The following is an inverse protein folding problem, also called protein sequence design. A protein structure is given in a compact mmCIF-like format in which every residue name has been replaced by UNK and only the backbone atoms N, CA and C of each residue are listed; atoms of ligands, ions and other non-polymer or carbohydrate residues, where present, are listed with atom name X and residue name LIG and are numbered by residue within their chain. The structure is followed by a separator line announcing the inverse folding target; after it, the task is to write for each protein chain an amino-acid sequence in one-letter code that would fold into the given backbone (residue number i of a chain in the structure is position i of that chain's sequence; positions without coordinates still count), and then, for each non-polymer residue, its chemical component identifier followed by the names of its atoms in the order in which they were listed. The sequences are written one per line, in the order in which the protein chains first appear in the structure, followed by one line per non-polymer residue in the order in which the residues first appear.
data_IF_333051663295
#
_entry.id   IF_333051663295
#
_cell.length_a   1.000
_cell.length_b   1.000
_cell.length_c   1.000
_cell.angle_alpha   90.00
_cell.angle_beta   90.00
_cell.angle_gamma   90.00
#
_symmetry.space_group_name_H-M   'P 1'
#
loop_
_entity.id
_entity.type
_entity.pdbx_description
1 polymer ?
#
# COMPACT_ATOMS: atom_id res chain seq x y z
N UNK A 1 -22.20 4.29 6.70
CA UNK A 1 -20.96 4.28 5.88
C UNK A 1 -20.34 4.53 6.75
N UNK A 2 -19.86 5.05 7.42
CA UNK A 2 -18.80 5.56 7.89
C UNK A 2 -18.27 4.33 9.16
N UNK A 3 -18.89 3.85 10.08
CA UNK A 3 -18.38 2.71 10.39
C UNK A 3 -18.12 1.20 9.34
N UNK A 4 -18.72 1.21 8.34
CA UNK A 4 -18.91 0.21 7.85
C UNK A 4 -17.12 0.25 7.13
N UNK A 5 -17.07 1.28 6.62
CA UNK A 5 -15.52 1.88 5.93
C UNK A 5 -14.53 1.54 7.02
N UNK A 6 -14.40 2.12 8.78
CA UNK A 6 -13.86 2.17 10.05
C UNK A 6 -13.44 0.42 9.94
N UNK A 7 -14.60 -0.52 9.71
CA UNK A 7 -14.77 -1.86 10.13
C UNK A 7 -13.51 -2.49 8.84
N UNK A 8 -13.89 -1.74 7.67
CA UNK A 8 -13.39 -2.74 6.42
C UNK A 8 -11.88 -2.74 7.04
N UNK A 9 -11.43 -1.57 7.08
CA UNK A 9 -9.54 -1.00 7.10
C UNK A 9 -9.14 -1.94 8.32
N UNK A 10 -9.89 -1.66 9.53
CA UNK A 10 -9.11 -2.31 10.67
C UNK A 10 -8.87 -3.61 10.41
N UNK A 11 -10.34 -4.73 9.67
CA UNK A 11 -10.51 -5.91 9.77
C UNK A 11 -9.20 -7.03 8.52
N UNK A 12 -9.56 -5.76 7.71
CA UNK A 12 -8.78 -6.54 5.94
C UNK A 12 -7.18 -5.86 6.09
N UNK A 13 -6.66 -4.64 7.37
CA UNK A 13 -5.36 -4.27 7.02
C UNK A 13 -4.23 -5.13 6.55
N UNK A 14 -4.56 -6.47 7.54
CA UNK A 14 -3.41 -7.73 7.34
C UNK A 14 -3.09 -8.14 6.10
N UNK A 15 -4.83 -8.45 5.05
CA UNK A 15 -4.59 -8.89 4.00
C UNK A 15 -4.08 -8.00 2.52
N UNK A 16 -3.94 -6.57 2.84
CA UNK A 16 -3.85 -5.85 1.99
C UNK A 16 -2.77 -5.32 2.32
N UNK A 17 -1.38 -5.29 3.85
CA UNK A 17 -0.12 -5.83 3.60
C UNK A 17 0.41 -7.16 3.51
N UNK A 18 -0.28 -8.30 3.31
CA UNK A 18 0.18 -9.65 2.71
C UNK A 18 -0.08 -9.71 1.41
N UNK A 19 -1.38 -8.65 0.77
CA UNK A 19 -1.78 -8.96 -0.10
C UNK A 19 -0.51 -8.50 -1.60
N UNK A 20 -0.07 -6.72 -0.80
CA UNK A 20 0.71 -6.34 -1.71
C UNK A 20 2.12 -6.93 -1.10
N UNK A 21 2.36 -7.34 -0.07
CA UNK A 21 3.69 -8.45 0.63
C UNK A 21 3.67 -9.51 -1.20
N UNK A 22 2.88 -9.91 -1.34
CA UNK A 22 2.93 -11.48 -2.54
C UNK A 22 3.34 -10.76 -3.35
N UNK A 23 2.54 -9.63 -3.91
CA UNK A 23 2.91 -8.93 -5.43
C UNK A 23 4.63 -9.06 -5.10
N UNK A 24 4.93 -7.57 -4.30
CA UNK A 24 6.06 -7.36 -4.41
C UNK A 24 7.24 -8.48 -4.63
N UNK A 25 6.78 -9.75 -3.70
CA UNK A 25 7.67 -10.74 -4.09
C UNK A 25 7.81 -11.33 -5.43
N UNK A 26 6.29 -11.81 -6.17
CA UNK A 26 6.40 -12.04 -7.29
C UNK A 26 6.91 -10.79 -8.19
N UNK A 27 7.00 -9.42 -8.10
CA UNK A 27 7.26 -8.76 -9.36
C UNK A 27 9.12 -8.64 -9.00
N UNK A 28 9.67 -8.97 -7.53
CA UNK A 28 11.20 -8.90 -7.62
C UNK A 28 11.32 -10.15 -8.52
N UNK A 29 10.98 -11.53 -8.19
CA UNK A 29 11.28 -13.01 -8.97
C UNK A 29 11.10 -13.05 -10.06
N UNK A 30 9.45 -12.14 -11.02
CA UNK A 30 10.05 -11.61 -12.36
C UNK A 30 11.12 -10.83 -12.78
N UNK A 31 11.20 -9.93 -11.90
CA UNK A 31 12.32 -8.69 -12.60
C UNK A 31 13.98 -9.61 -12.53
N UNK A 32 14.11 -10.54 -11.04
CA UNK A 32 15.34 -11.34 -11.63
C UNK A 32 15.56 -12.17 -12.43
N UNK A 33 14.47 -13.09 -12.75
CA UNK A 33 14.38 -13.80 -13.63
C UNK A 33 14.72 -13.43 -15.38
N UNK A 34 14.30 -12.29 -15.22
CA UNK A 34 14.84 -11.12 -16.75
C UNK A 34 15.92 -10.13 -16.86
N UNK A 35 16.71 -10.69 -15.50
CA UNK A 35 17.64 -9.57 -15.14
C UNK A 35 17.35 -7.77 -15.40
N UNK A 36 16.44 -7.71 -15.12
CA UNK A 36 15.51 -6.43 -15.21
C UNK A 36 15.69 -5.35 -13.99
N UNK A 37 16.68 -5.74 -12.88
CA UNK A 37 16.09 -4.68 -11.81
C UNK A 37 17.80 -4.65 -11.22
N UNK A 38 17.70 -2.89 -10.90
CA UNK A 38 19.19 -2.88 -10.89
C UNK A 38 18.85 -2.64 -9.07
N UNK A 39 20.17 -2.53 -8.16
CA UNK A 39 19.74 -2.34 -6.64
C UNK A 39 18.82 -0.73 -6.20
N UNK A 40 19.32 -0.12 -6.91
CA UNK A 40 18.16 1.10 -6.75
C UNK A 40 16.85 1.01 -6.90
N UNK A 41 16.26 0.26 -7.75
CA UNK A 41 15.14 -0.03 -8.36
C UNK A 41 14.71 -0.93 -7.22
N UNK A 42 15.44 -2.43 -6.57
CA UNK A 42 15.27 -2.74 -6.12
C UNK A 42 14.74 -1.65 -4.43
N UNK A 43 15.62 -1.04 -3.83
CA UNK A 43 15.55 -0.15 -2.89
C UNK A 43 14.34 0.41 -2.90
N UNK A 44 14.24 1.06 -4.03
CA UNK A 44 12.40 2.00 -4.56
C UNK A 44 11.70 1.08 -4.51
N UNK A 45 11.25 -0.01 -4.92
CA UNK A 45 9.94 -0.85 -4.54
C UNK A 45 9.96 -1.23 -3.09
N UNK A 46 11.07 -1.71 -2.50
CA UNK A 46 11.20 -1.70 -1.06
C UNK A 46 10.38 -0.63 0.04
N UNK A 47 11.25 0.51 -0.49
CA UNK A 47 10.97 1.83 0.59
C UNK A 47 9.18 1.74 0.12
N UNK A 48 8.88 1.98 -1.49
CA UNK A 48 7.40 2.23 -1.67
C UNK A 48 6.31 1.66 -0.62
N UNK A 49 6.53 0.02 -0.81
CA UNK A 49 5.61 -0.81 0.02
C UNK A 49 5.63 -0.86 1.81
N UNK A 50 7.34 -0.28 1.63
CA UNK A 50 7.08 0.08 3.12
C UNK A 50 6.41 1.39 4.01
N UNK A 51 6.50 2.24 2.93
CA UNK A 51 5.53 3.57 3.06
C UNK A 51 4.34 3.26 2.97
N UNK A 52 3.22 1.78 2.01
CA UNK A 52 2.06 1.98 1.87
C UNK A 52 2.23 1.12 3.09
N UNK A 53 2.65 0.39 3.59
CA UNK A 53 2.35 -0.35 4.64
C UNK A 53 2.31 0.31 5.84
N UNK A 54 2.90 1.21 6.05
CA UNK A 54 3.17 2.18 7.19
C UNK A 54 2.38 2.93 7.28
N UNK A 55 1.42 3.33 6.18
CA UNK A 55 0.42 3.98 6.03
C UNK A 55 -0.99 3.04 6.19
N UNK A 56 -1.34 1.72 5.89
CA UNK A 56 -2.18 0.84 6.43
C UNK A 56 -2.21 0.91 8.16
N UNK A 57 -1.46 0.50 8.48
CA UNK A 57 -1.11 0.72 10.17
C UNK A 57 -1.41 1.51 10.76
N UNK A 58 -1.20 2.59 9.81
CA UNK A 58 -1.69 4.64 10.57
C UNK A 58 -2.80 4.62 10.64
N UNK A 59 -3.43 4.48 9.51
CA UNK A 59 -4.74 4.37 9.45
C UNK A 59 -5.57 3.79 9.95
N UNK A 60 -5.03 2.57 10.04
CA UNK A 60 -5.92 1.00 10.92
C UNK A 60 -5.81 1.44 12.54
N UNK A 61 -4.62 1.99 13.06
CA UNK A 61 -4.28 2.25 14.48
C UNK A 61 -5.26 3.49 15.16
N UNK A 62 -5.60 4.38 14.15
CA UNK A 62 -6.07 5.34 14.69
C UNK A 62 -7.42 5.08 14.65
N UNK A 63 -8.00 3.86 13.83
CA UNK A 63 -9.65 3.63 13.72
C UNK A 63 -9.98 3.01 14.89
N UNK A 64 -9.37 1.73 15.49
CA UNK A 64 -9.41 0.88 16.55
C UNK A 64 -10.25 1.01 17.77
N UNK A 65 -9.95 2.40 18.23
CA UNK A 65 -10.34 2.68 19.63
C UNK A 65 -10.83 4.40 19.83
N UNK A 66 -10.84 5.28 18.42
CA UNK A 66 -10.76 6.60 18.88
C UNK A 66 -11.84 7.63 17.82
N UNK A 67 -12.37 6.55 16.83
CA UNK A 67 -13.97 7.22 16.71
C UNK A 67 -14.82 7.30 17.66
N UNK A 68 -14.77 8.15 18.70
CA UNK A 68 -15.53 9.09 19.38
C UNK A 68 -16.82 9.72 17.82
N UNK A 69 -18.46 9.72 18.18
CA UNK A 69 -19.35 9.59 17.57
C UNK A 69 -19.53 11.14 16.75
N UNK A 70 -18.03 12.16 17.15
CA UNK A 70 -17.22 13.66 16.65
C UNK A 70 -16.45 13.30 15.85
N UNK A 71 -15.72 12.11 14.95
CA UNK A 71 -14.80 12.06 14.20
C UNK A 71 -15.18 13.03 12.82
N UNK A 72 -14.73 13.99 12.29
CA UNK A 72 -15.13 14.31 11.55
C UNK A 72 -14.83 13.52 10.02
N UNK A 73 -16.32 12.84 9.24
CA UNK A 73 -15.96 12.85 7.93
C UNK A 73 -14.70 12.69 6.85
N UNK A 74 -14.58 14.06 7.38
CA UNK A 74 -13.51 14.68 5.95
C UNK A 74 -11.64 14.46 6.64
N UNK A 75 -11.66 13.65 7.62
CA UNK A 75 -10.33 13.45 8.35
C UNK A 75 -10.42 11.72 7.82
N UNK A 76 -11.15 10.90 7.82
CA UNK A 76 -11.55 9.66 7.34
C UNK A 76 -11.61 9.61 5.84
N UNK A 77 -11.78 10.50 4.87
CA UNK A 77 -11.98 10.35 3.53
C UNK A 77 -10.58 10.66 3.33
N UNK A 78 -9.59 12.15 4.14
CA UNK A 78 -8.69 12.52 3.90
C UNK A 78 -7.29 11.24 3.84
N UNK A 79 -7.68 10.33 4.79
CA UNK A 79 -6.89 9.09 5.22
C UNK A 79 -6.73 8.22 4.06
N UNK A 80 -8.01 7.97 3.57
CA UNK A 80 -8.43 7.01 2.10
C UNK A 80 -7.80 7.30 1.25
N UNK A 81 -7.90 8.50 1.11
CA UNK A 81 -6.78 9.74 -0.16
C UNK A 81 -5.76 8.71 0.10
N UNK A 82 -5.00 9.42 1.34
CA UNK A 82 -3.37 8.70 1.64
C UNK A 82 -3.05 7.44 1.19
N UNK A 83 -4.54 6.35 1.55
CA UNK A 83 -4.15 5.15 1.37
C UNK A 83 -4.27 4.64 0.00
N UNK A 84 -4.31 5.35 -0.82
CA UNK A 84 -5.19 5.13 -2.44
C UNK A 84 -3.49 5.77 -3.01
N UNK A 85 -3.37 7.38 -3.09
CA UNK A 85 -2.26 7.65 -3.39
C UNK A 85 -0.88 6.62 -2.72
N UNK A 86 -0.67 6.07 -1.61
CA UNK A 86 0.54 4.86 -1.66
C UNK A 86 0.31 4.22 -2.27
N UNK A 87 -0.86 3.47 -2.72
CA UNK A 87 -1.43 2.21 -3.29
C UNK A 87 -0.57 2.52 -4.80
N UNK A 88 -1.16 3.74 -5.22
CA UNK A 88 -0.48 4.16 -7.04
C UNK A 88 0.86 4.16 -6.53
N UNK A 89 1.66 4.63 -5.64
CA UNK A 89 3.05 4.86 -5.47
C UNK A 89 3.47 3.30 -6.06
N UNK A 90 2.91 2.80 -5.61
CA UNK A 90 3.69 1.01 -5.47
C UNK A 90 3.18 0.10 -6.73
N UNK A 91 2.00 0.31 -7.23
CA UNK A 91 1.59 -0.21 -8.40
C UNK A 91 2.75 0.47 -9.65
N UNK A 92 2.29 1.50 -9.62
CA UNK A 92 3.30 2.32 -10.47
C UNK A 92 5.11 1.58 -10.03
N UNK A 93 5.55 1.74 -9.02
CA UNK A 93 6.90 1.09 -8.86
C UNK A 93 6.73 -0.11 -9.57
N UNK A 94 6.04 -1.21 -9.32
CA UNK A 94 6.23 -2.60 -9.48
C UNK A 94 5.90 -2.53 -10.99
N UNK A 95 5.21 -1.62 -11.83
CA UNK A 95 5.01 -1.92 -13.19
C UNK A 95 6.26 -1.61 -13.53
N UNK A 96 6.71 -0.18 -13.54
CA UNK A 96 7.97 0.51 -13.88
C UNK A 96 9.00 -0.53 -13.94
N UNK A 97 9.39 -1.66 -13.06
CA UNK A 97 10.29 -2.77 -12.83
C UNK A 97 9.93 -3.61 -14.11
N UNK A 98 8.51 -4.02 -13.82
CA UNK A 98 8.42 -5.29 -14.99
C UNK A 98 8.01 -5.24 -16.16
N UNK A 99 7.66 -3.69 -16.63
CA UNK A 99 7.19 -3.62 -18.34
C UNK A 99 8.43 -2.72 -18.47
N UNK A 100 9.85 -2.27 -18.33
CA UNK A 100 10.58 -1.36 -18.95
C UNK A 100 11.27 -1.84 -19.86
N UNK A 101 11.08 -3.58 -20.27
CA UNK A 101 11.80 -4.04 -21.17
C UNK A 101 11.19 -4.07 -22.77
N UNK A 102 10.08 -3.47 -22.77
CA UNK A 102 8.75 -2.94 -24.20
C UNK A 102 9.15 -2.15 -24.76
N UNK A 103 10.12 -1.24 -24.12
CA UNK A 103 9.73 0.52 -24.80
C UNK A 103 11.68 0.54 -25.16
#
# INVERSE_FOLDING_TARGET
MKKTLLLLLGKYRTYFVLGSGLSLVICIFYAYKYQSINFGELLTLIISWAFFSSIIFNVSYVIAPSISEDSNIHDIISRWVLVLCSFLILVYSIINICFRQNL
#
